data_IF_539886746237
#
_entry.id   IF_539886746237
#
_cell.length_a   1.000
_cell.length_b   1.000
_cell.length_c   1.000
_cell.angle_alpha   90.00
_cell.angle_beta   90.00
_cell.angle_gamma   90.00
#
_symmetry.space_group_name_H-M   'P 1'
#
loop_
_entity.id
_entity.type
_entity.pdbx_description
1 polymer ?
#
# COMPACT_ATOMS: atom_id res chain seq x y z
N UNK A 1 -29.83 -15.95 -4.05
CA UNK A 1 -28.93 -15.39 -5.32
C UNK A 1 -28.69 -13.87 -5.39
N UNK A 2 -27.73 -13.64 -5.20
CA UNK A 2 -27.50 -11.71 -4.90
C UNK A 2 -26.09 -11.60 -5.83
N UNK A 3 -26.53 -11.99 -6.91
CA UNK A 3 -25.23 -11.39 -8.02
C UNK A 3 -25.65 -10.53 -8.33
N UNK A 4 -24.03 -9.82 -8.58
CA UNK A 4 -23.66 -8.72 -9.68
C UNK A 4 -24.41 -6.81 -8.92
N UNK A 5 -23.63 -6.36 -8.16
CA UNK A 5 -23.42 -5.02 -7.95
C UNK A 5 -21.89 -4.69 -7.53
N UNK A 6 -21.70 -5.83 -7.33
CA UNK A 6 -19.99 -5.30 -6.93
C UNK A 6 -18.96 -5.45 -8.54
N UNK A 7 -19.55 -6.24 -9.61
CA UNK A 7 -18.25 -6.62 -10.59
C UNK A 7 -18.62 -5.56 -11.49
N UNK A 8 -19.53 -4.64 -11.66
CA UNK A 8 -19.78 -3.68 -12.41
C UNK A 8 -19.01 -2.27 -11.88
N UNK A 9 -18.56 -2.20 -10.67
CA UNK A 9 -17.53 -1.04 -10.17
C UNK A 9 -16.10 -0.71 -10.68
N UNK A 10 -15.29 -1.70 -11.70
CA UNK A 10 -14.27 -1.71 -12.45
C UNK A 10 -14.16 -1.61 -13.68
N UNK A 11 -15.34 -1.45 -14.59
CA UNK A 11 -15.70 -1.24 -15.93
C UNK A 11 -16.20 -0.11 -16.12
N UNK A 12 -16.07 0.72 -17.16
CA UNK A 12 -14.86 0.47 -17.91
C UNK A 12 -13.59 0.86 -16.82
N UNK A 13 -12.42 0.83 -17.34
CA UNK A 13 -11.01 1.08 -16.82
C UNK A 13 -10.88 1.73 -14.85
N UNK A 14 -10.62 1.00 -13.95
CA UNK A 14 -11.07 1.60 -12.71
C UNK A 14 -10.00 2.85 -12.53
N UNK A 15 -8.61 2.94 -13.37
CA UNK A 15 -8.08 4.25 -12.90
C UNK A 15 -8.22 5.50 -12.49
N UNK A 16 -9.45 6.10 -12.89
CA UNK A 16 -10.36 7.55 -12.32
C UNK A 16 -10.81 7.28 -11.62
N UNK A 17 -11.91 5.99 -11.09
CA UNK A 17 -12.35 5.75 -9.72
C UNK A 17 -11.11 5.26 -8.36
N UNK A 18 -9.95 4.90 -9.20
CA UNK A 18 -9.22 4.43 -7.80
C UNK A 18 -8.53 5.83 -7.59
N UNK A 19 -8.05 6.54 -8.73
CA UNK A 19 -7.75 8.05 -8.22
C UNK A 19 -8.39 8.52 -7.41
N UNK A 20 -9.48 9.20 -7.63
CA UNK A 20 -10.48 10.15 -6.97
C UNK A 20 -10.90 9.20 -5.37
N UNK A 21 -10.91 7.70 -4.87
CA UNK A 21 -10.91 7.52 -3.65
C UNK A 21 -9.49 7.55 -2.96
N UNK A 22 -8.38 7.39 -3.93
CA UNK A 22 -7.39 7.30 -3.13
C UNK A 22 -6.98 8.94 -2.64
N UNK A 23 -7.29 9.57 -3.61
CA UNK A 23 -7.50 11.28 -3.41
C UNK A 23 -8.02 11.60 -2.28
N UNK A 24 -9.34 10.78 -2.00
CA UNK A 24 -10.01 11.29 -1.01
C UNK A 24 -9.27 10.91 0.43
N UNK A 25 -8.72 9.35 0.62
CA UNK A 25 -8.06 9.54 1.44
C UNK A 25 -6.57 9.89 2.17
N UNK A 26 -6.04 10.72 1.09
CA UNK A 26 -5.27 11.14 1.13
C UNK A 26 -5.69 12.48 2.08
N UNK A 27 -6.90 12.70 1.48
CA UNK A 27 -7.40 14.39 2.38
C UNK A 27 -7.78 14.48 3.75
N UNK A 28 -8.73 13.12 3.97
CA UNK A 28 -9.29 12.78 4.74
C UNK A 28 -8.69 11.83 6.17
N UNK A 29 -7.82 10.87 5.74
CA UNK A 29 -7.13 10.40 6.39
C UNK A 29 -5.83 9.85 6.84
N UNK A 30 -5.32 10.12 5.89
CA UNK A 30 -3.53 10.49 5.64
C UNK A 30 -3.08 11.96 6.09
N UNK A 31 -3.99 12.77 5.25
CA UNK A 31 -3.27 14.28 5.48
C UNK A 31 -2.82 14.70 6.94
N UNK A 32 -2.00 15.41 7.00
CA UNK A 32 -0.80 15.88 8.08
C UNK A 32 -0.29 14.99 9.01
N UNK A 33 0.22 13.57 8.61
CA UNK A 33 1.20 12.71 8.62
C UNK A 33 2.51 12.89 8.23
N UNK A 34 3.67 12.95 9.01
CA UNK A 34 4.64 13.82 9.30
C UNK A 34 5.63 12.69 7.52
N UNK A 35 5.33 11.45 7.69
CA UNK A 35 6.15 10.58 6.18
C UNK A 35 5.30 10.90 5.13
N UNK A 36 4.11 11.86 4.81
CA UNK A 36 3.75 12.42 3.22
C UNK A 36 4.79 13.09 2.36
N UNK A 37 5.38 12.92 1.52
CA UNK A 37 6.16 12.68 0.35
C UNK A 37 5.50 14.16 -0.15
N UNK A 38 5.60 15.83 0.21
CA UNK A 38 5.23 16.67 0.28
C UNK A 38 4.92 16.89 -1.41
N UNK A 39 5.77 16.56 -2.14
CA UNK A 39 5.72 17.02 -4.08
C UNK A 39 4.71 16.13 -4.66
N UNK A 40 4.53 14.38 -4.01
CA UNK A 40 4.04 13.61 -4.92
C UNK A 40 2.33 13.43 -5.09
N UNK A 41 1.59 13.68 -5.57
CA UNK A 41 0.29 13.82 -5.70
C UNK A 41 -0.09 12.12 -6.10
N UNK A 42 -1.33 11.87 -6.12
CA UNK A 42 -2.12 10.30 -6.03
C UNK A 42 -2.22 9.91 -7.59
N UNK A 43 -1.85 9.28 -8.21
CA UNK A 43 -2.44 9.06 -9.64
C UNK A 43 -2.25 7.70 -9.74
N UNK A 44 -3.03 7.33 -10.71
CA UNK A 44 -3.89 5.57 -11.06
C UNK A 44 -2.47 5.40 -12.53
N UNK A 45 -1.85 5.01 -12.25
CA UNK A 45 -0.71 4.82 -13.72
C UNK A 45 -0.66 3.37 -14.34
N UNK A 46 -0.72 3.25 -15.61
CA UNK A 46 -1.29 2.13 -16.59
C UNK A 46 -1.49 1.18 -16.39
N UNK A 47 -3.03 1.57 -15.92
CA UNK A 47 -3.89 0.41 -15.71
C UNK A 47 -4.54 -0.14 -16.80
N UNK A 48 -4.12 -1.30 -17.43
CA UNK A 48 -4.59 -2.52 -18.51
C UNK A 48 -5.46 -3.43 -18.11
N UNK A 49 -6.20 -4.03 -18.50
CA UNK A 49 -6.41 -5.57 -18.75
C UNK A 49 -4.92 -6.48 -18.75
N UNK A 50 -5.13 -7.17 -17.69
CA UNK A 50 -4.14 -8.20 -17.74
C UNK A 50 -4.67 -9.61 -17.08
N UNK A 51 -4.50 -10.59 -17.81
CA UNK A 51 -5.01 -11.99 -17.48
C UNK A 51 -6.69 -11.93 -17.27
N UNK A 52 -7.52 -11.89 -16.51
CA UNK A 52 -9.00 -11.71 -15.88
C UNK A 52 -9.32 -10.60 -14.81
N UNK A 53 -8.09 -10.03 -14.39
CA UNK A 53 -7.76 -8.50 -13.92
C UNK A 53 -7.73 -6.97 -14.37
N UNK A 54 -7.88 -5.97 -14.25
CA UNK A 54 -7.23 -4.64 -13.89
C UNK A 54 -5.91 -5.00 -13.32
N UNK A 55 -4.59 -4.46 -13.96
CA UNK A 55 -3.71 -4.45 -12.98
C UNK A 55 -2.57 -3.19 -13.54
N UNK A 56 -2.28 -2.34 -12.78
CA UNK A 56 -2.00 -0.71 -12.63
C UNK A 56 -1.48 -0.51 -11.34
N UNK A 57 -0.53 0.71 -11.13
CA UNK A 57 0.10 1.14 -9.89
C UNK A 57 -0.54 2.60 -9.63
N UNK A 58 -0.88 2.33 -8.30
CA UNK A 58 -1.00 3.68 -7.58
C UNK A 58 -0.12 4.16 -6.66
N UNK A 59 0.28 4.86 -7.29
CA UNK A 59 1.27 5.99 -6.96
C UNK A 59 0.67 7.26 -5.66
N UNK A 60 1.31 7.44 -4.44
CA UNK A 60 0.73 8.55 -3.44
C UNK A 60 1.61 8.48 -2.88
N UNK A 61 1.45 10.19 -1.86
CA UNK A 61 2.31 10.49 -1.02
C UNK A 61 2.87 9.42 -0.11
N UNK A 62 2.80 8.06 0.19
CA UNK A 62 2.97 7.42 1.16
C UNK A 62 3.84 6.17 0.36
N UNK A 63 3.06 6.08 -0.70
CA UNK A 63 3.81 4.58 -0.99
C UNK A 63 3.58 4.30 -2.52
N UNK A 64 4.00 3.59 -3.24
CA UNK A 64 3.62 3.22 -4.65
C UNK A 64 3.21 1.91 -4.45
N UNK A 65 2.10 1.77 -4.63
CA UNK A 65 1.20 0.42 -4.78
C UNK A 65 1.42 -0.48 -6.15
N UNK A 66 1.24 -1.56 -6.81
CA UNK A 66 0.83 -2.72 -8.01
C UNK A 66 -0.85 -2.86 -6.80
N UNK A 67 -1.49 -2.68 -7.76
CA UNK A 67 -2.90 -3.01 -7.95
C UNK A 67 -3.66 -3.47 -8.61
N UNK A 68 -4.56 -5.10 -8.34
CA UNK A 68 -5.22 -5.87 -9.38
C UNK A 68 -6.89 -5.40 -8.69
N UNK A 69 -7.66 -5.30 -9.81
CA UNK A 69 -8.82 -5.04 -9.29
C UNK A 69 -10.17 -6.05 -10.17
N UNK A 70 -10.93 -6.35 -10.36
CA UNK A 70 -11.85 -7.18 -10.41
C UNK A 70 -11.72 -7.07 -12.41
N UNK A 71 -11.90 -7.92 -12.87
CA UNK A 71 -11.64 -7.30 -14.09
C UNK A 71 -13.02 -8.29 -15.10
N UNK A 72 -12.88 -9.64 -15.21
CA UNK A 72 -13.64 -10.59 -15.77
C UNK A 72 -14.34 -11.56 -14.51
N UNK A 73 -15.25 -11.41 -15.43
CA UNK A 73 -17.16 -11.97 -13.93
C UNK A 73 -16.58 -13.56 -14.01
N UNK A 74 -16.62 -13.79 -12.50
CA UNK A 74 -16.38 -14.92 -11.81
C UNK A 74 -14.97 -15.59 -11.60
N UNK A 75 -14.14 -15.32 -11.91
CA UNK A 75 -12.74 -15.00 -11.48
C UNK A 75 -12.14 -14.29 -10.25
N UNK A 76 -12.74 -13.43 -9.92
CA UNK A 76 -13.05 -12.56 -9.02
C UNK A 76 -13.08 -13.42 -7.52
N UNK A 77 -12.03 -14.05 -6.96
CA UNK A 77 -12.50 -14.86 -5.80
C UNK A 77 -12.13 -13.67 -4.58
N UNK A 78 -13.37 -12.88 -3.73
CA UNK A 78 -13.58 -12.30 -2.69
C UNK A 78 -12.92 -13.18 -1.29
N UNK A 79 -11.75 -12.62 -0.42
CA UNK A 79 -11.12 -12.78 0.77
C UNK A 79 -11.58 -12.21 1.71
N UNK A 80 -10.91 -12.63 2.90
CA UNK A 80 -10.98 -11.95 4.05
C UNK A 80 -9.58 -10.43 3.61
N UNK A 81 -10.44 -9.38 4.58
CA UNK A 81 -9.22 -8.24 4.17
C UNK A 81 -8.13 -8.61 5.20
N UNK A 82 -6.41 -8.70 4.53
CA UNK A 82 -5.80 -8.61 5.04
C UNK A 82 -4.56 -9.90 4.93
N UNK A 83 -6.08 -10.96 4.06
CA UNK A 83 -5.28 -12.15 3.32
C UNK A 83 -4.06 -11.68 2.45
N UNK A 84 -3.10 -12.81 2.44
CA UNK A 84 -2.05 -12.78 1.68
C UNK A 84 -2.38 -13.76 0.62
N UNK A 85 -2.40 -13.31 -0.80
CA UNK A 85 -2.61 -14.19 -2.00
C UNK A 85 -1.27 -13.82 -2.93
N UNK A 86 -0.74 -15.06 -3.66
CA UNK A 86 0.31 -14.99 -4.67
C UNK A 86 -0.07 -15.21 -5.62
N UNK A 87 0.68 -14.25 -6.80
CA UNK A 87 0.32 -14.17 -8.41
C UNK A 87 1.76 -14.37 -9.32
N UNK A 88 1.64 -15.51 -9.97
CA UNK A 88 2.80 -15.44 -10.95
C UNK A 88 2.69 -13.98 -12.23
N UNK A 89 3.89 -13.33 -12.11
CA UNK A 89 4.17 -12.81 -13.09
C UNK A 89 5.34 -13.12 -14.01
N UNK A 90 5.48 -12.92 -15.52
CA UNK A 90 6.84 -13.34 -15.73
C UNK A 90 7.94 -13.12 -14.73
N UNK A 91 8.07 -12.23 -13.93
CA UNK A 91 9.45 -11.19 -13.50
C UNK A 91 9.48 -12.52 -12.16
N UNK A 92 8.35 -13.45 -11.77
CA UNK A 92 8.33 -14.23 -10.42
C UNK A 92 7.01 -14.07 -9.89
N UNK A 93 6.81 -14.66 -8.56
CA UNK A 93 6.05 -14.44 -7.56
C UNK A 93 5.90 -13.50 -6.96
N UNK A 94 4.71 -12.72 -6.90
CA UNK A 94 4.27 -11.47 -6.27
C UNK A 94 3.21 -11.73 -5.21
N UNK A 95 3.53 -11.31 -3.82
CA UNK A 95 2.77 -11.29 -2.54
C UNK A 95 1.88 -10.34 -2.51
N UNK A 96 0.54 -10.62 -2.77
CA UNK A 96 -1.06 -9.63 -3.12
C UNK A 96 -1.32 -9.59 -1.42
N UNK A 97 -1.84 -8.39 -0.63
CA UNK A 97 -2.78 -8.53 0.21
C UNK A 97 -3.79 -7.75 -0.13
N UNK A 98 -4.80 -8.64 0.23
CA UNK A 98 -6.66 -8.06 -0.27
C UNK A 98 -6.83 -6.78 0.74
N UNK A 99 -7.55 -5.81 0.40
CA UNK A 99 -8.23 -4.71 0.77
C UNK A 99 -9.55 -4.55 0.65
N UNK A 100 -10.23 -4.25 2.06
CA UNK A 100 -11.87 -3.82 1.77
C UNK A 100 -12.21 -2.64 2.31
N UNK A 101 -12.05 -1.67 1.07
CA UNK A 101 -12.49 -0.50 1.57
C UNK A 101 -14.01 0.09 1.05
N UNK A 102 -14.84 0.92 1.98
CA UNK A 102 -16.12 1.38 1.67
C UNK A 102 -16.37 1.68 0.98
N UNK A 103 -15.27 2.87 0.48
CA UNK A 103 -14.98 3.87 -0.85
C UNK A 103 -14.97 3.20 -2.07
N UNK A 104 -13.30 2.86 -2.19
CA UNK A 104 -12.69 1.71 -3.16
C UNK A 104 -13.26 0.97 -3.72
N UNK A 105 -14.01 -0.58 -2.74
CA UNK A 105 -14.27 -1.92 -3.03
C UNK A 105 -13.42 -2.61 -2.54
N UNK A 106 -13.12 -3.71 -3.14
CA UNK A 106 -12.19 -4.91 -2.79
C UNK A 106 -11.40 -4.59 -3.97
N UNK A 107 -10.07 -4.63 -3.58
CA UNK A 107 -9.12 -4.84 -4.47
C UNK A 107 -7.47 -5.25 -3.85
N UNK A 108 -6.87 -5.87 -4.48
CA UNK A 108 -5.17 -6.49 -3.99
C UNK A 108 -4.27 -5.43 -4.16
N UNK A 109 -3.25 -5.59 -3.20
CA UNK A 109 -2.18 -4.64 -3.57
C UNK A 109 -1.09 -5.16 -3.18
N UNK A 110 0.28 -4.90 -3.68
CA UNK A 110 1.35 -5.13 -3.77
C UNK A 110 2.30 -4.22 -3.40
N UNK A 111 3.13 -3.65 -2.10
CA UNK A 111 3.72 -2.87 -1.69
C UNK A 111 5.13 -2.75 -3.00
N UNK A 112 5.25 -1.73 -3.86
CA UNK A 112 6.35 -1.32 -4.36
C UNK A 112 6.96 -1.07 -3.86
N UNK A 113 7.10 0.73 -2.98
CA UNK A 113 8.00 1.26 -2.49
C UNK A 113 7.50 2.26 -1.54
N UNK A 114 8.29 1.83 -0.50
CA UNK A 114 8.01 2.41 0.75
C UNK A 114 8.68 2.81 1.90
N UNK A 115 9.51 3.93 2.20
CA UNK A 115 8.94 5.22 2.34
C UNK A 115 9.75 5.25 1.04
N UNK A 116 9.17 6.72 0.80
CA UNK A 116 8.99 7.62 -0.86
C UNK A 116 10.12 8.39 -0.77
N UNK A 117 11.66 7.84 0.19
CA UNK A 117 12.64 8.53 0.19
C UNK A 117 13.79 9.16 -1.09
N UNK A 118 14.10 8.02 -1.86
CA UNK A 118 14.15 8.04 -2.99
C UNK A 118 13.64 9.11 -4.05
N UNK A 119 12.12 9.33 -4.15
CA UNK A 119 11.35 10.56 -5.40
C UNK A 119 11.90 11.74 -5.05
N UNK A 120 12.33 12.02 -5.97
CA UNK A 120 12.60 13.72 -5.66
C UNK A 120 11.45 14.33 -5.51
N UNK A 121 10.31 14.15 -6.81
CA UNK A 121 9.11 14.67 -7.32
C UNK A 121 8.42 14.33 -7.97
N UNK A 122 6.76 14.68 -8.02
CA UNK A 122 5.73 13.83 -8.71
C UNK A 122 5.97 13.03 -9.97
N UNK A 123 6.72 13.58 -10.94
CA UNK A 123 7.21 12.97 -12.13
C UNK A 123 8.45 11.68 -12.22
N UNK A 124 9.22 11.77 -11.06
CA UNK A 124 10.09 10.66 -10.78
C UNK A 124 8.86 9.70 -10.34
N UNK A 125 8.20 10.00 -9.68
CA UNK A 125 7.38 8.62 -8.95
C UNK A 125 6.35 8.06 -10.00
N UNK A 126 5.37 8.67 -11.21
CA UNK A 126 4.96 8.25 -12.09
C UNK A 126 5.84 7.59 -13.28
N UNK A 127 7.40 7.70 -13.16
CA UNK A 127 8.18 7.47 -13.86
C UNK A 127 8.31 6.10 -13.21
N UNK A 128 8.69 5.82 -12.13
CA UNK A 128 8.91 4.65 -11.45
C UNK A 128 7.51 3.81 -11.23
N UNK A 129 6.63 4.17 -11.46
CA UNK A 129 5.31 3.18 -11.10
C UNK A 129 5.30 2.90 -12.84
N UNK A 130 5.94 3.44 -13.53
CA UNK A 130 5.64 2.88 -15.08
C UNK A 130 7.03 1.93 -15.41
N UNK A 131 8.14 2.09 -14.87
CA UNK A 131 9.28 0.77 -14.87
C UNK A 131 8.52 0.04 -14.47
N UNK A 132 7.90 0.05 -12.77
CA UNK A 132 7.06 -1.08 -12.01
C UNK A 132 6.54 -1.85 -12.66
N UNK A 133 5.67 -1.54 -13.92
CA UNK A 133 5.01 -2.23 -14.59
C UNK A 133 5.14 -2.77 -16.04
N UNK A 134 6.82 -2.07 -16.07
CA UNK A 134 7.22 -2.96 -17.35
C UNK A 134 8.44 -4.20 -17.08
N UNK A 135 8.92 -3.86 -15.60
CA UNK A 135 9.50 -4.65 -15.10
C UNK A 135 9.00 -6.16 -14.64
N UNK A 136 7.83 -6.09 -14.01
CA UNK A 136 6.95 -7.00 -13.95
C UNK A 136 6.42 -8.68 -14.62
N UNK A 137 6.77 -7.72 -16.23
CA UNK A 137 6.42 -8.05 -16.93
C UNK A 137 7.60 -8.99 -18.05
N UNK A 138 8.79 -8.11 -17.50
CA UNK A 138 9.93 -9.03 -18.37
C UNK A 138 9.86 -10.58 -17.57
N UNK A 139 10.24 -11.43 -18.10
CA UNK A 139 10.95 -12.96 -17.83
C UNK A 139 12.25 -12.62 -16.64
N UNK A 140 12.38 -13.24 -16.17
CA UNK A 140 12.88 -13.53 -14.53
C UNK A 140 14.50 -13.35 -15.17
N UNK A 141 15.29 -12.37 -14.77
CA UNK A 141 16.30 -12.19 -15.36
C UNK A 141 17.06 -13.40 -14.47
N UNK A 142 17.99 -13.81 -14.79
CA UNK A 142 19.02 -14.44 -13.90
C UNK A 142 19.83 -13.50 -12.80
N UNK A 143 19.92 -13.43 -11.89
CA UNK A 143 19.68 -12.75 -10.79
C UNK A 143 21.45 -12.02 -10.77
N UNK A 144 21.69 -11.04 -11.51
CA UNK A 144 23.00 -10.03 -11.00
C UNK A 144 22.98 -10.03 -9.40
N UNK A 145 24.39 -10.71 -9.30
CA UNK A 145 23.92 -11.09 -7.50
C UNK A 145 23.80 -9.78 -6.88
N UNK A 146 23.16 -8.67 -6.41
CA UNK A 146 22.51 -8.14 -5.67
C UNK A 146 22.34 -9.09 -4.31
N UNK A 147 23.69 -8.74 -3.30
CA UNK A 147 23.42 -9.00 -1.80
C UNK A 147 22.07 -9.24 -1.12
N UNK A 148 21.80 -10.29 -0.97
CA UNK A 148 20.05 -10.66 -0.08
C UNK A 148 19.59 -9.66 0.79
N UNK A 149 18.95 -8.53 0.39
CA UNK A 149 18.14 -7.79 1.24
C UNK A 149 17.61 -9.35 2.35
N UNK A 150 18.00 -9.20 3.57
CA UNK A 150 17.60 -10.02 4.53
C UNK A 150 16.29 -9.83 4.64
N UNK A 151 15.21 -10.90 4.12
CA UNK A 151 13.95 -11.39 4.65
C UNK A 151 14.05 -11.01 5.99
N UNK A 152 13.52 -9.90 6.68
CA UNK A 152 13.12 -9.94 7.66
C UNK A 152 11.85 -10.54 8.19
N UNK A 153 11.84 -12.28 8.19
CA UNK A 153 10.97 -12.83 8.65
C UNK A 153 10.07 -12.69 9.66
N UNK A 154 9.15 -11.82 9.86
CA UNK A 154 8.55 -11.63 10.61
C UNK A 154 7.76 -13.05 10.71
N UNK A 155 8.20 -13.49 11.00
CA UNK A 155 7.35 -15.11 11.80
C UNK A 155 6.63 -14.40 13.33
N UNK A 156 5.20 -14.87 12.42
CA UNK A 156 4.58 -13.83 13.96
C UNK A 156 5.13 -14.67 14.76
N UNK A 157 5.42 -14.83 15.92
CA UNK A 157 5.00 -15.18 17.17
C UNK A 157 4.18 -14.76 17.95
N UNK A 158 2.84 -15.20 17.42
CA UNK A 158 1.61 -15.05 17.68
C UNK A 158 1.14 -14.88 19.85
N UNK A 159 2.36 -15.34 20.13
CA UNK A 159 2.21 -15.66 21.24
C UNK A 159 3.37 -14.59 22.64
N UNK A 160 3.99 -13.30 21.62
CA UNK A 160 4.62 -12.67 22.46
C UNK A 160 4.23 -11.00 22.57
N UNK A 161 3.27 -10.95 21.63
CA UNK A 161 2.30 -9.62 21.87
C UNK A 161 0.96 -9.42 23.04
N UNK A 162 0.68 -10.63 23.45
CA UNK A 162 0.08 -11.16 24.57
C UNK A 162 0.70 -10.19 25.83
N UNK A 163 2.23 -10.80 26.00
CA UNK A 163 2.88 -10.48 27.43
C UNK A 163 3.29 -8.99 27.36
N UNK A 164 3.20 -7.92 25.94
CA UNK A 164 3.70 -7.13 25.95
C UNK A 164 2.40 -6.12 26.17
N UNK A 165 1.62 -6.61 25.81
CA UNK A 165 0.06 -5.95 26.43
C UNK A 165 -0.21 -5.97 27.85
N UNK A 166 -0.18 -6.39 28.36
CA UNK A 166 -0.55 -7.17 29.90
C UNK A 166 0.72 -5.78 30.72
N UNK A 167 1.69 -5.74 30.02
CA UNK A 167 2.85 -5.43 31.04
C UNK A 167 3.06 -3.88 31.07
N UNK A 168 2.42 -2.88 30.20
CA UNK A 168 2.03 -1.67 29.84
C UNK A 168 0.84 -0.97 30.56
N UNK A 169 0.40 -2.06 31.21
CA UNK A 169 -1.40 -1.20 32.07
C UNK A 169 -1.00 -1.11 33.53
N UNK A 170 0.41 -1.36 34.25
CA UNK A 170 0.76 -1.33 35.18
C UNK A 170 1.88 -0.05 35.62
N UNK A 171 1.37 0.94 35.25
CA UNK A 171 1.92 2.35 35.87
C UNK A 171 1.62 3.79 35.90
N UNK A 172 0.96 4.30 36.47
CA UNK A 172 0.29 5.81 36.38
C UNK A 172 1.25 6.61 36.10
N UNK A 173 1.42 7.55 34.74
CA UNK A 173 2.53 8.66 34.86
C UNK A 173 1.04 9.66 34.62
N UNK A 174 1.37 10.34 36.35
CA UNK A 174 1.24 11.36 36.44
C UNK A 174 0.98 12.92 35.71
N UNK A 175 0.34 13.37 35.10
CA UNK A 175 0.35 14.51 34.49
C UNK A 175 0.67 15.93 34.76
N UNK A 176 1.57 15.30 35.67
CA UNK A 176 2.06 17.17 36.40
C UNK A 176 3.85 17.16 35.90
N UNK A 177 4.14 16.66 34.99
CA UNK A 177 5.79 16.82 34.79
C UNK A 177 5.90 17.50 33.54
N UNK A 178 5.08 17.64 32.81
CA UNK A 178 5.80 18.56 31.61
C UNK A 178 5.16 20.18 31.24
N UNK A 179 5.31 20.97 32.65
CA UNK A 179 5.55 22.42 32.30
C UNK A 179 6.15 22.78 34.08
N UNK A 180 7.91 22.64 33.43
CA UNK A 180 8.89 23.45 34.28
C UNK A 180 10.45 23.21 33.53
N UNK A 181 10.33 23.97 32.77
CA UNK A 181 11.87 24.60 31.56
C UNK A 181 11.28 25.42 31.01
N UNK A 182 11.23 27.24 31.51
CA UNK A 182 11.39 28.01 30.57
C UNK A 182 10.95 29.04 31.70
N UNK A 183 11.82 30.71 31.56
CA UNK A 183 12.41 31.27 32.18
C UNK A 183 13.20 30.81 33.41
N UNK A 184 14.70 31.33 33.96
CA UNK A 184 15.22 32.74 33.43
C UNK A 184 17.00 32.45 33.81
N UNK A 185 17.57 32.83 32.52
CA UNK A 185 18.64 33.22 32.25
C UNK A 185 18.75 34.57 32.89
N UNK A 186 19.16 35.40 33.58
CA UNK A 186 19.69 36.75 34.12
C UNK A 186 19.22 37.00 35.24
N UNK A 187 20.91 36.82 36.06
CA UNK A 187 21.60 38.02 36.80
C UNK A 187 22.84 36.87 37.26
#
# INVERSE_FOLDING_TARGET
MQKSEVSAVWKPNPASRLEAGFKYIHQNRMKGLPFLHPKVKVHAVGFKKWTNFWLGVMVTPWAINLILCEGEEGYWKSVPEGKKLHYQFPAGLYDFISVKDKILGEYKMCSLLSPLEEITDDQMAVEVAYAALDEIMKDEQPEEEGTPMVESKREVEEEAVEKAVENTLSKPISRRSFFRRKQQENT
#
